data_IF_700032209104
#
_entry.id   IF_700032209104
#
_cell.length_a   1.000
_cell.length_b   1.000
_cell.length_c   1.000
_cell.angle_alpha   90.00
_cell.angle_beta   90.00
_cell.angle_gamma   90.00
#
_symmetry.space_group_name_H-M   'P 1'
#
loop_
_entity.id
_entity.type
_entity.pdbx_description
1 polymer ?
#
# COMPACT_ATOMS: atom_id res chain seq x y z
N UNK A 1 -66.38 11.90 -45.57
CA UNK A 1 -65.14 12.76 -45.68
C UNK A 1 -64.31 12.19 -45.55
N UNK A 2 -63.27 12.36 -45.31
CA UNK A 2 -61.59 12.30 -45.13
C UNK A 2 -61.69 12.82 -43.02
N UNK A 3 -61.12 12.80 -42.59
CA UNK A 3 -59.80 12.05 -42.10
C UNK A 3 -60.20 11.32 -40.76
N UNK A 4 -58.82 10.38 -40.09
CA UNK A 4 -57.87 10.57 -39.88
C UNK A 4 -57.27 8.92 -39.82
N UNK A 5 -56.36 8.10 -39.76
CA UNK A 5 -55.78 7.30 -38.89
C UNK A 5 -55.10 7.88 -37.57
N UNK A 6 -55.42 7.20 -36.77
CA UNK A 6 -54.64 7.86 -35.02
C UNK A 6 -53.43 6.71 -34.74
N UNK A 7 -52.06 7.19 -34.79
CA UNK A 7 -51.05 6.34 -34.79
C UNK A 7 -50.96 5.55 -33.11
N UNK A 8 -50.68 4.17 -33.18
CA UNK A 8 -50.33 3.64 -31.44
C UNK A 8 -49.36 4.67 -31.13
N UNK A 9 -49.24 4.81 -30.02
CA UNK A 9 -47.47 5.29 -29.56
C UNK A 9 -46.70 4.79 -29.01
N UNK A 10 -45.48 4.60 -30.22
CA UNK A 10 -43.70 4.07 -29.87
C UNK A 10 -43.74 3.70 -28.62
N UNK A 11 -42.96 2.29 -28.42
CA UNK A 11 -43.02 1.72 -26.87
C UNK A 11 -41.94 2.83 -26.46
N UNK A 12 -42.01 3.30 -25.14
CA UNK A 12 -41.36 4.46 -23.97
C UNK A 12 -39.84 3.90 -24.01
N UNK A 13 -39.04 4.86 -25.31
CA UNK A 13 -37.32 4.27 -24.68
C UNK A 13 -36.87 4.49 -23.60
N UNK A 14 -36.93 3.65 -22.79
CA UNK A 14 -35.86 3.53 -22.25
C UNK A 14 -34.67 4.47 -21.91
N UNK A 15 -33.82 5.72 -21.73
CA UNK A 15 -32.87 6.29 -21.93
C UNK A 15 -31.47 5.13 -21.54
N UNK A 16 -30.73 5.05 -23.06
CA UNK A 16 -30.09 4.13 -23.25
C UNK A 16 -28.61 4.56 -22.08
N UNK A 17 -28.67 3.94 -20.87
CA UNK A 17 -27.70 4.70 -19.35
C UNK A 17 -26.35 3.76 -20.65
N UNK A 18 -25.87 5.34 -20.67
CA UNK A 18 -23.95 5.01 -21.63
C UNK A 18 -23.28 4.53 -20.25
N UNK A 19 -22.97 3.63 -20.95
CA UNK A 19 -22.05 2.57 -20.64
C UNK A 19 -20.68 3.18 -19.74
N UNK A 20 -20.54 4.36 -20.09
CA UNK A 20 -19.35 5.31 -19.67
C UNK A 20 -19.91 6.51 -18.33
N UNK A 21 -21.47 5.84 -18.02
CA UNK A 21 -21.96 5.89 -16.68
C UNK A 21 -21.90 5.17 -15.56
N UNK A 22 -21.75 4.04 -15.55
CA UNK A 22 -21.48 3.54 -14.42
C UNK A 22 -20.38 4.14 -13.76
N UNK A 23 -20.65 4.21 -12.62
CA UNK A 23 -19.39 4.67 -11.29
C UNK A 23 -18.78 3.48 -11.25
N UNK A 24 -17.55 3.93 -11.87
CA UNK A 24 -16.30 2.84 -11.90
C UNK A 24 -15.35 4.23 -10.67
N UNK A 25 -15.78 3.75 -9.17
CA UNK A 25 -15.68 3.88 -7.72
C UNK A 25 -14.72 2.37 -7.94
N UNK A 26 -13.26 2.69 -7.08
CA UNK A 26 -12.60 1.95 -7.60
C UNK A 26 -12.43 0.69 -7.05
N UNK A 27 -12.66 -0.37 -7.84
CA UNK A 27 -11.80 -2.21 -7.35
C UNK A 27 -10.49 -2.17 -6.74
N UNK A 28 -10.38 -0.86 -6.37
CA UNK A 28 -8.25 -1.12 -6.25
C UNK A 28 -8.30 -0.62 -4.48
N UNK A 29 -9.66 -0.28 -3.95
CA UNK A 29 -9.61 0.80 -2.30
C UNK A 29 -8.43 -0.11 -1.23
N UNK A 30 -8.65 -1.65 -1.74
CA UNK A 30 -7.42 -2.47 -0.82
C UNK A 30 -6.01 -1.98 -1.14
N UNK A 31 -5.56 -1.97 -2.78
CA UNK A 31 -4.52 -2.50 -2.96
C UNK A 31 -4.23 -0.68 -2.38
N UNK A 32 -4.80 0.24 -2.48
CA UNK A 32 -4.16 1.97 -2.38
C UNK A 32 -3.94 1.89 -0.51
N UNK A 33 -4.75 1.08 0.27
CA UNK A 33 -4.09 0.78 1.34
C UNK A 33 -3.12 -0.19 1.59
N UNK A 34 -3.43 -0.90 0.92
CA UNK A 34 -1.55 -2.04 0.72
C UNK A 34 -0.23 -0.64 0.40
N UNK A 35 -0.34 -0.54 -0.34
CA UNK A 35 0.54 0.75 -1.15
C UNK A 35 1.25 1.64 0.02
N UNK A 36 -0.13 2.34 0.69
CA UNK A 36 -0.19 3.11 2.15
C UNK A 36 0.85 2.44 3.06
N UNK A 37 0.57 1.11 3.81
CA UNK A 37 0.66 0.76 4.71
C UNK A 37 2.49 0.18 4.24
N UNK A 38 2.82 -0.12 2.90
CA UNK A 38 4.08 -0.26 2.64
C UNK A 38 5.00 0.96 2.48
N UNK A 39 4.32 1.47 2.54
CA UNK A 39 5.41 2.98 2.75
C UNK A 39 5.58 3.52 3.75
N UNK A 40 4.64 3.38 4.81
CA UNK A 40 4.60 3.43 6.15
C UNK A 40 5.58 2.54 6.54
N UNK A 41 5.87 1.51 6.44
CA UNK A 41 6.48 0.31 6.96
C UNK A 41 7.93 0.55 6.51
N UNK A 42 8.21 0.80 5.47
CA UNK A 42 9.27 1.06 4.40
C UNK A 42 10.27 1.97 5.25
N UNK A 43 8.96 3.53 5.78
CA UNK A 43 9.92 4.44 6.24
C UNK A 43 10.36 4.40 7.74
N UNK A 44 9.76 3.51 8.44
CA UNK A 44 9.92 3.09 9.53
C UNK A 44 11.07 2.15 9.91
N UNK A 45 10.95 1.38 8.88
CA UNK A 45 12.32 0.78 8.68
C UNK A 45 13.30 1.39 8.51
N UNK A 46 13.34 2.58 7.85
CA UNK A 46 14.36 3.09 7.32
C UNK A 46 14.47 4.00 8.55
N UNK A 47 14.14 4.67 9.28
CA UNK A 47 14.80 5.31 10.38
C UNK A 47 14.90 5.03 11.28
N UNK A 48 14.39 3.27 11.88
CA UNK A 48 15.21 2.56 12.64
C UNK A 48 16.70 1.93 12.19
N UNK A 49 16.25 1.74 11.09
CA UNK A 49 17.87 1.32 10.77
C UNK A 49 19.35 2.37 10.46
N UNK A 50 18.54 3.46 10.19
CA UNK A 50 19.38 4.48 10.46
C UNK A 50 19.60 5.02 12.48
N UNK A 51 19.07 5.20 12.99
CA UNK A 51 18.60 5.19 14.28
C UNK A 51 20.19 3.98 14.79
N UNK A 52 20.06 2.34 14.68
CA UNK A 52 20.50 1.37 15.16
C UNK A 52 22.20 1.46 14.60
N UNK A 53 22.33 2.10 13.28
CA UNK A 53 23.33 2.61 12.87
C UNK A 53 24.15 3.63 13.63
N UNK A 54 23.62 4.85 13.43
CA UNK A 54 24.23 5.76 14.57
C UNK A 54 24.65 5.43 15.53
N UNK A 55 23.86 4.64 16.55
CA UNK A 55 23.79 4.06 17.92
C UNK A 55 25.72 3.19 18.00
N UNK A 56 25.76 2.07 16.77
CA UNK A 56 26.66 0.82 16.69
C UNK A 56 27.83 1.75 15.86
N UNK A 57 28.16 2.97 15.54
CA UNK A 57 28.81 3.73 15.19
C UNK A 57 29.36 5.01 16.33
N UNK A 58 28.46 5.26 17.15
CA UNK A 58 28.63 5.98 18.44
C UNK A 58 29.51 4.95 19.51
N UNK A 59 29.27 3.63 19.49
CA UNK A 59 29.71 2.76 20.01
C UNK A 59 31.29 2.68 19.90
N UNK A 60 31.30 2.45 18.68
CA UNK A 60 32.59 2.37 18.19
C UNK A 60 33.51 3.61 18.49
N UNK A 61 32.84 4.78 18.05
CA UNK A 61 33.60 5.97 18.26
C UNK A 61 33.88 5.92 19.73
N UNK A 62 33.39 5.52 20.70
CA UNK A 62 33.47 5.71 22.05
C UNK A 62 34.64 4.54 22.55
N UNK A 63 34.60 3.65 21.40
CA UNK A 63 35.52 2.36 21.85
C UNK A 63 37.64 2.87 21.83
N UNK A 64 37.66 3.93 20.76
CA UNK A 64 38.75 4.30 19.99
C UNK A 64 38.93 6.04 21.06
N UNK A 65 37.97 6.62 21.66
CA UNK A 65 38.06 7.97 22.31
C UNK A 65 38.47 8.48 23.55
N UNK A 66 39.97 8.59 23.59
CA UNK A 66 40.41 8.93 24.98
C UNK A 66 39.53 9.31 26.02
N UNK A 67 38.84 10.04 25.59
CA UNK A 67 37.48 10.48 26.16
C UNK A 67 36.22 10.64 26.34
N UNK A 68 35.82 9.02 26.02
CA UNK A 68 34.65 8.81 25.64
C UNK A 68 33.30 9.32 26.64
N UNK A 69 33.40 10.16 27.70
CA UNK A 69 32.36 10.46 28.59
C UNK A 69 32.10 12.06 27.81
N UNK A 70 32.47 12.87 26.94
CA UNK A 70 32.45 14.22 25.84
C UNK A 70 31.69 13.46 24.87
N UNK A 71 31.01 12.06 24.28
CA UNK A 71 30.27 11.72 23.81
C UNK A 71 28.86 11.31 24.33
N UNK A 72 27.59 11.51 23.21
CA UNK A 72 26.35 10.98 23.98
C UNK A 72 26.99 9.17 24.21
N UNK A 73 25.77 9.04 25.48
CA UNK A 73 25.91 7.41 25.80
C UNK A 73 24.91 7.37 25.16
N UNK A 74 25.67 5.08 24.41
CA UNK A 74 24.81 4.60 23.47
C UNK A 74 23.59 4.14 24.22
N UNK A 75 22.26 3.41 23.45
CA UNK A 75 21.67 2.94 23.88
C UNK A 75 21.76 2.05 24.97
N UNK A 76 20.98 1.68 25.90
CA UNK A 76 20.99 0.39 26.83
C UNK A 76 20.61 -0.89 25.67
N UNK A 77 21.27 -1.92 26.26
CA UNK A 77 20.92 -3.24 26.07
C UNK A 77 19.81 -3.34 25.42
N UNK A 78 18.89 -3.33 26.13
CA UNK A 78 17.17 -3.11 26.02
C UNK A 78 16.74 -2.60 25.59
N UNK A 79 17.28 -1.16 24.57
CA UNK A 79 16.65 0.06 23.82
C UNK A 79 17.20 -0.84 23.11
N UNK A 80 17.86 -1.00 22.69
CA UNK A 80 18.98 -1.59 21.37
C UNK A 80 18.30 -2.85 20.88
N UNK A 81 18.27 -3.55 21.83
CA UNK A 81 16.96 -5.07 21.72
C UNK A 81 15.48 -4.67 21.02
N UNK A 82 14.97 -3.74 21.67
CA UNK A 82 13.79 -3.15 21.34
C UNK A 82 13.78 -2.81 20.08
N UNK A 83 14.62 -1.70 19.64
CA UNK A 83 14.41 -0.88 18.16
C UNK A 83 15.11 -1.65 17.76
N UNK A 84 15.85 -3.51 17.66
CA UNK A 84 16.21 -4.36 16.48
C UNK A 84 15.27 -5.12 16.51
N UNK A 85 13.87 -5.28 17.40
CA UNK A 85 12.73 -6.11 17.01
C UNK A 85 11.54 -5.24 16.52
N UNK A 86 11.44 -4.17 16.97
CA UNK A 86 10.47 -3.17 15.93
C UNK A 86 11.39 -3.11 14.46
N UNK A 87 12.45 -3.19 13.99
CA UNK A 87 13.00 -3.19 12.95
C UNK A 87 12.58 -4.36 12.09
N UNK A 88 12.48 -5.32 12.79
CA UNK A 88 12.56 -6.61 12.28
C UNK A 88 10.78 -6.35 11.80
N UNK A 89 10.06 -5.97 12.81
CA UNK A 89 8.44 -6.13 12.87
C UNK A 89 8.19 -5.14 11.25
N UNK A 90 8.98 -3.71 11.40
CA UNK A 90 8.66 -3.21 9.81
C UNK A 90 8.69 -3.96 8.83
N UNK A 91 9.95 -4.82 8.87
CA UNK A 91 10.28 -5.51 7.41
C UNK A 91 9.91 -6.83 7.63
N UNK A 92 9.35 -7.84 8.44
CA UNK A 92 8.36 -8.64 8.01
C UNK A 92 6.88 -8.71 7.62
N UNK A 93 6.28 -7.00 7.88
CA UNK A 93 5.54 -6.33 6.76
C UNK A 93 5.61 -5.73 5.86
N UNK A 94 6.72 -4.93 5.25
CA UNK A 94 7.08 -4.76 4.33
C UNK A 94 7.02 -6.34 3.39
N UNK A 95 7.77 -7.49 3.62
CA UNK A 95 7.32 -8.68 3.39
C UNK A 95 5.70 -9.04 3.10
N UNK A 96 5.48 -9.39 4.16
CA UNK A 96 3.70 -9.56 4.30
C UNK A 96 3.04 -9.01 2.89
N UNK A 97 3.23 -7.88 3.43
CA UNK A 97 1.94 -7.15 2.22
C UNK A 97 2.87 -6.61 0.64
N UNK A 98 4.68 -7.15 0.56
CA UNK A 98 4.60 -7.31 -1.04
C UNK A 98 4.04 -8.74 -1.48
N UNK A 99 4.24 -9.75 -0.84
CA UNK A 99 3.81 -10.90 -1.49
C UNK A 99 1.84 -10.89 -1.71
N UNK A 100 1.50 -10.13 -0.89
CA UNK A 100 0.06 -9.95 -0.67
C UNK A 100 -0.81 -8.79 -2.00
N UNK A 101 0.62 -7.61 -2.67
CA UNK A 101 0.46 -7.28 -3.84
C UNK A 101 0.93 -8.33 -5.12
N UNK A 102 1.63 -8.96 -4.94
CA UNK A 102 2.17 -9.79 -5.66
C UNK A 102 1.18 -11.17 -6.51
N UNK A 103 0.45 -10.98 -5.10
CA UNK A 103 -0.92 -12.19 -5.76
C UNK A 103 -2.09 -11.49 -5.80
N UNK A 104 -2.31 -10.14 -5.62
CA UNK A 104 -3.04 -9.11 -6.68
C UNK A 104 -2.82 -8.58 -8.19
N UNK A 105 -1.52 -9.16 -8.73
CA UNK A 105 -1.28 -8.56 -10.07
C UNK A 105 -1.52 -10.29 -11.15
N UNK A 106 -1.75 -10.96 -10.41
CA UNK A 106 -2.17 -12.29 -11.26
C UNK A 106 -3.62 -12.92 -10.98
N UNK A 107 -4.62 -12.10 -10.98
CA UNK A 107 -6.01 -12.28 -11.58
C UNK A 107 -6.05 -11.87 -12.97
N UNK A 108 -5.86 -12.82 -13.59
CA UNK A 108 -6.31 -12.39 -15.01
C UNK A 108 -8.24 -12.50 -15.12
N UNK A 109 -7.92 -11.26 -15.84
CA UNK A 109 -9.00 -10.73 -16.39
C UNK A 109 -10.21 -12.00 -17.30
N UNK A 110 -11.62 -12.72 -16.31
CA UNK A 110 -11.98 -13.94 -16.98
C UNK A 110 -12.24 -13.32 -18.60
N UNK A 111 -11.71 -14.12 -19.38
CA UNK A 111 -12.09 -13.58 -20.50
C UNK A 111 -13.70 -14.53 -20.88
N UNK A 112 -14.77 -13.76 -20.86
CA UNK A 112 -16.17 -13.87 -21.18
C UNK A 112 -15.85 -14.49 -22.78
N UNK A 113 -15.37 -14.98 -22.93
CA UNK A 113 -15.61 -15.83 -24.28
C UNK A 113 -17.07 -16.14 -24.61
N UNK A 114 -18.00 -14.48 -25.21
CA UNK A 114 -18.92 -14.78 -25.60
C UNK A 114 -19.26 -15.67 -26.92
N UNK A 115 -19.69 -16.78 -26.95
CA UNK A 115 -19.91 -17.52 -28.52
C UNK A 115 -20.97 -17.02 -29.01
N UNK A 116 -20.80 -16.06 -30.26
CA UNK A 116 -22.04 -16.29 -30.81
C UNK A 116 -20.98 -16.40 -32.39
#
# INVERSE_FOLDING_TARGET
>A
MKVKAKASPAPSARPVVNPHCEPQWPHNIGAHHLVACLLEASTGAGELFRLIHADLNLTEERAWDDNPETLPAPFTADIAFGLRMALKVCLDEIQNISERLECMAITPAKVQSART
#
